data_IF_016873067048
#
_entry.id   IF_016873067048
#
_cell.length_a   1.000
_cell.length_b   1.000
_cell.length_c   1.000
_cell.angle_alpha   90.00
_cell.angle_beta   90.00
_cell.angle_gamma   90.00
#
_symmetry.space_group_name_H-M   'P 1'
#
loop_
_entity.id
_entity.type
_entity.pdbx_description
1 polymer ?
#
# COMPACT_ATOMS: atom_id res chain seq x y z
N UNK A 1 -13.16 3.54 -26.48
CA UNK A 1 -13.20 2.06 -26.50
C UNK A 1 -13.87 1.92 -25.02
N UNK A 2 -13.98 2.64 -24.12
CA UNK A 2 -15.49 2.43 -22.75
C UNK A 2 -16.25 2.10 -23.33
N UNK A 3 -17.18 2.83 -24.50
CA UNK A 3 -18.54 3.17 -24.59
C UNK A 3 -18.94 1.25 -25.02
N UNK A 4 -18.12 0.74 -25.86
CA UNK A 4 -18.50 -0.45 -27.27
C UNK A 4 -18.26 -2.08 -25.71
N UNK A 5 -17.63 -1.92 -24.72
CA UNK A 5 -17.43 -2.57 -23.89
C UNK A 5 -18.58 -2.75 -23.17
N UNK A 6 -19.49 -1.39 -22.70
CA UNK A 6 -20.64 -1.52 -21.93
C UNK A 6 -21.68 -1.34 -22.58
N UNK A 7 -22.16 -1.49 -23.49
CA UNK A 7 -23.24 -2.14 -24.85
C UNK A 7 -22.89 -3.59 -25.10
N UNK A 8 -21.65 -4.17 -24.60
CA UNK A 8 -21.77 -5.13 -25.23
C UNK A 8 -22.10 -6.39 -23.57
N UNK A 9 -21.69 -5.95 -22.39
CA UNK A 9 -22.10 -6.14 -20.83
C UNK A 9 -23.04 -6.00 -21.22
N UNK A 10 -23.80 -5.05 -21.44
CA UNK A 10 -25.42 -4.98 -21.69
C UNK A 10 -26.51 -5.90 -22.06
N UNK A 11 -25.74 -5.59 -23.83
CA UNK A 11 -26.55 -6.97 -24.39
C UNK A 11 -26.08 -8.14 -23.94
N UNK A 12 -25.27 -8.79 -23.39
CA UNK A 12 -24.94 -10.22 -22.81
C UNK A 12 -25.68 -10.66 -22.32
N UNK A 13 -25.86 -9.62 -20.88
CA UNK A 13 -26.85 -9.78 -19.47
C UNK A 13 -28.18 -10.33 -20.16
N UNK A 14 -28.82 -9.13 -21.14
CA UNK A 14 -29.91 -9.46 -21.55
C UNK A 14 -29.90 -10.82 -22.56
N UNK A 15 -29.39 -11.09 -23.53
CA UNK A 15 -29.12 -12.61 -24.09
C UNK A 15 -29.14 -13.66 -23.10
N UNK A 16 -28.56 -13.61 -22.31
CA UNK A 16 -28.22 -14.50 -21.01
C UNK A 16 -29.51 -14.98 -20.27
N UNK A 17 -30.35 -13.74 -19.93
CA UNK A 17 -31.62 -13.91 -19.30
C UNK A 17 -33.01 -14.36 -20.08
N UNK A 18 -32.54 -14.00 -21.49
CA UNK A 18 -33.91 -14.60 -22.51
C UNK A 18 -33.56 -15.89 -22.85
N UNK A 19 -32.23 -16.51 -22.47
CA UNK A 19 -32.18 -18.10 -22.79
C UNK A 19 -32.51 -18.77 -21.74
N UNK A 20 -32.33 -18.32 -20.48
CA UNK A 20 -32.31 -18.65 -18.78
C UNK A 20 -34.27 -18.93 -18.74
N UNK A 21 -34.49 -17.45 -19.33
CA UNK A 21 -36.44 -17.81 -18.99
C UNK A 21 -36.63 -18.66 -20.54
N UNK A 22 -36.52 -18.96 -21.37
CA UNK A 22 -36.55 -19.99 -22.39
C UNK A 22 -36.32 -21.31 -22.28
N UNK A 23 -35.32 -21.55 -21.31
CA UNK A 23 -34.67 -23.05 -21.32
C UNK A 23 -35.95 -23.23 -19.64
N UNK A 24 -36.13 -22.45 -18.84
CA UNK A 24 -37.55 -22.67 -17.69
C UNK A 24 -38.43 -23.49 -18.26
N UNK A 25 -39.10 -22.38 -19.28
CA UNK A 25 -40.13 -22.47 -19.73
C UNK A 25 -39.96 -24.03 -20.59
N UNK A 26 -39.04 -24.20 -21.19
CA UNK A 26 -39.10 -25.69 -22.17
C UNK A 26 -38.96 -26.55 -21.03
N UNK A 27 -38.32 -26.63 -19.93
CA UNK A 27 -38.20 -27.40 -18.65
C UNK A 27 -39.59 -27.96 -18.22
N UNK A 28 -40.22 -26.77 -17.61
CA UNK A 28 -42.01 -26.61 -17.26
C UNK A 28 -42.65 -27.80 -18.45
N UNK A 29 -42.10 -27.07 -19.67
CA UNK A 29 -42.80 -27.95 -20.72
C UNK A 29 -42.50 -29.70 -21.02
N UNK A 30 -41.49 -29.75 -20.91
CA UNK A 30 -40.97 -31.38 -20.67
C UNK A 30 -41.59 -31.79 -19.58
N UNK A 31 -40.98 -31.30 -18.41
CA UNK A 31 -41.94 -31.98 -17.10
C UNK A 31 -43.49 -32.35 -17.38
N UNK A 32 -44.19 -31.17 -17.98
CA UNK A 32 -45.76 -31.91 -18.49
C UNK A 32 -46.14 -32.74 -19.16
N UNK A 33 -45.37 -32.45 -20.56
CA UNK A 33 -45.51 -34.24 -20.88
C UNK A 33 -44.74 -35.49 -20.63
N UNK A 34 -44.13 -35.33 -19.74
CA UNK A 34 -43.60 -36.23 -19.40
C UNK A 34 -44.94 -36.89 -18.03
N UNK A 35 -45.13 -35.74 -16.89
CA UNK A 35 -45.73 -36.30 -15.67
C UNK A 35 -47.00 -36.45 -15.80
N UNK A 36 -47.34 -35.45 -16.66
CA UNK A 36 -49.31 -34.90 -17.17
C UNK A 36 -49.77 -34.21 -15.70
N UNK A 37 -49.02 -34.03 -15.21
CA UNK A 37 -50.06 -33.66 -13.54
C UNK A 37 -49.49 -31.65 -13.18
N UNK A 38 -50.82 -31.03 -13.66
CA UNK A 38 -50.01 -29.65 -13.76
C UNK A 38 -50.30 -28.92 -12.47
N UNK A 39 -51.04 -29.86 -11.54
CA UNK A 39 -51.18 -29.50 -10.06
C UNK A 39 -49.68 -29.82 -9.49
N UNK A 40 -48.75 -30.38 -9.44
CA UNK A 40 -47.22 -30.99 -8.83
C UNK A 40 -46.62 -29.77 -9.32
N UNK A 41 -46.57 -29.43 -10.52
CA UNK A 41 -46.20 -28.07 -11.31
C UNK A 41 -46.09 -26.94 -10.40
N UNK A 42 -47.54 -26.77 -10.05
CA UNK A 42 -48.06 -25.39 -9.28
C UNK A 42 -47.64 -25.49 -7.84
N UNK A 43 -47.56 -26.54 -7.57
CA UNK A 43 -47.17 -26.43 -5.82
C UNK A 43 -45.69 -26.44 -5.65
N UNK A 44 -44.71 -27.00 -6.62
CA UNK A 44 -43.47 -26.45 -6.45
C UNK A 44 -43.13 -25.04 -6.85
N UNK A 45 -43.87 -24.55 -7.77
CA UNK A 45 -43.97 -23.02 -8.66
C UNK A 45 -43.96 -22.31 -7.62
N UNK A 46 -44.98 -22.35 -6.85
CA UNK A 46 -45.78 -21.33 -5.62
C UNK A 46 -44.62 -21.81 -4.46
N UNK A 47 -43.73 -22.61 -3.80
CA UNK A 47 -42.46 -22.97 -3.01
C UNK A 47 -41.30 -22.16 -3.52
N UNK A 48 -41.23 -22.15 -4.43
CA UNK A 48 -40.04 -21.26 -5.50
C UNK A 48 -40.07 -19.89 -5.36
N UNK A 49 -41.42 -19.60 -5.50
CA UNK A 49 -41.81 -18.09 -5.71
C UNK A 49 -41.96 -17.51 -4.07
N UNK A 50 -42.31 -18.60 -2.99
CA UNK A 50 -42.33 -18.10 -1.39
C UNK A 50 -40.89 -17.99 -0.79
N UNK A 51 -40.18 -18.78 -1.30
CA UNK A 51 -38.38 -18.80 -1.02
C UNK A 51 -37.51 -17.81 -1.77
N UNK A 52 -38.17 -17.23 -3.12
CA UNK A 52 -37.15 -16.51 -4.08
C UNK A 52 -37.00 -15.26 -2.97
N UNK A 53 -37.67 -14.25 -2.47
CA UNK A 53 -37.26 -13.36 -1.75
C UNK A 53 -36.01 -13.33 -0.81
N UNK A 54 -35.95 -14.76 -0.33
CA UNK A 54 -34.61 -15.39 0.66
C UNK A 54 -33.64 -15.49 -0.39
N UNK A 55 -33.89 -16.08 -1.20
CA UNK A 55 -32.76 -16.40 -2.53
C UNK A 55 -32.00 -14.81 -2.93
N UNK A 56 -32.77 -14.10 -3.17
CA UNK A 56 -32.91 -12.56 -3.62
C UNK A 56 -31.60 -12.13 -2.91
N UNK A 57 -32.35 -11.85 -1.76
CA UNK A 57 -31.27 -11.38 -0.29
C UNK A 57 -29.81 -12.32 -0.31
N UNK A 58 -30.17 -13.67 -0.17
CA UNK A 58 -28.76 -14.01 0.09
C UNK A 58 -27.62 -13.91 -1.44
N UNK A 59 -28.20 -13.58 -2.30
CA UNK A 59 -27.33 -13.53 -3.55
C UNK A 59 -26.96 -12.19 -3.24
N UNK A 60 -27.89 -10.95 -2.73
CA UNK A 60 -27.49 -9.72 -2.65
C UNK A 60 -26.34 -9.42 -2.23
N UNK A 61 -26.33 -9.94 -0.59
CA UNK A 61 -25.68 -9.53 0.24
C UNK A 61 -23.74 -9.90 -0.49
N UNK A 62 -24.21 -11.23 -1.26
CA UNK A 62 -22.78 -12.14 -1.30
C UNK A 62 -22.31 -11.21 -2.38
N UNK A 63 -22.81 -10.48 -3.53
CA UNK A 63 -22.74 -9.74 -4.40
C UNK A 63 -21.74 -8.31 -3.54
N UNK A 64 -22.71 -7.73 -2.62
CA UNK A 64 -22.17 -6.48 -1.89
C UNK A 64 -20.72 -7.58 -1.21
N UNK A 65 -20.78 -7.60 -0.77
CA UNK A 65 -19.46 -8.49 -0.11
C UNK A 65 -18.24 -8.78 -0.87
N UNK A 66 -18.32 -9.43 -2.21
CA UNK A 66 -17.49 -9.19 -3.21
C UNK A 66 -17.33 -8.27 -3.73
N UNK A 67 -18.04 -6.93 -3.89
CA UNK A 67 -17.91 -5.62 -4.47
C UNK A 67 -17.02 -5.19 -3.65
N UNK A 68 -17.59 -5.06 -2.60
CA UNK A 68 -16.32 -4.34 -1.38
C UNK A 68 -15.59 -5.19 -0.94
N UNK A 69 -14.97 -6.37 -1.01
CA UNK A 69 -13.59 -6.61 -0.56
C UNK A 69 -12.75 -6.55 -2.32
N UNK A 70 -13.25 -6.08 -3.16
CA UNK A 70 -12.84 -5.87 -4.82
C UNK A 70 -12.73 -4.40 -4.87
N UNK A 71 -13.29 -3.19 -4.19
CA UNK A 71 -12.91 -1.94 -3.63
C UNK A 71 -12.02 -1.98 -2.73
N UNK A 72 -11.95 -2.31 -2.00
CA UNK A 72 -10.70 -2.63 -0.79
C UNK A 72 -9.37 -3.08 -1.02
N UNK A 73 -9.50 -3.72 -2.03
CA UNK A 73 -7.92 -3.76 -2.86
C UNK A 73 -8.02 -3.25 -3.64
N UNK A 74 -8.38 -2.75 -4.53
CA UNK A 74 -8.47 -1.26 -5.46
C UNK A 74 -7.74 -0.16 -4.66
N UNK A 75 -8.69 0.18 -3.65
CA UNK A 75 -8.07 1.20 -2.34
C UNK A 75 -6.33 0.54 -2.22
N UNK A 76 -6.32 0.05 -1.74
CA UNK A 76 -5.09 -0.36 -0.80
C UNK A 76 -4.12 -0.39 -1.68
N UNK A 77 -4.27 -0.70 -3.31
CA UNK A 77 -3.61 -0.89 -4.80
C UNK A 77 -3.13 0.73 -4.75
N UNK A 78 -3.95 1.99 -4.64
CA UNK A 78 -3.70 2.55 -4.79
C UNK A 78 -2.91 3.80 -4.20
N UNK A 79 -3.48 3.18 -2.35
CA UNK A 79 -2.92 3.74 -1.31
C UNK A 79 -1.19 3.41 -1.16
N UNK A 80 -0.87 2.26 -2.01
CA UNK A 80 0.74 2.07 -2.04
C UNK A 80 1.37 2.65 -2.86
N UNK A 81 0.93 3.06 -4.25
CA UNK A 81 1.30 4.18 -5.21
C UNK A 81 1.31 5.31 -4.13
N UNK A 82 0.35 5.92 -3.67
CA UNK A 82 0.84 7.26 -2.85
C UNK A 82 2.11 7.44 -2.10
N UNK A 83 1.97 5.86 -1.30
CA UNK A 83 3.43 5.03 -0.08
C UNK A 83 4.86 5.80 -0.66
N UNK A 84 3.88 5.12 -2.41
CA UNK A 84 5.58 5.06 -3.07
C UNK A 84 6.04 6.21 -3.97
N UNK A 85 5.02 6.96 -3.77
CA UNK A 85 5.47 8.65 -4.33
C UNK A 85 6.16 9.30 -3.21
N UNK A 86 5.65 9.08 -2.25
CA UNK A 86 6.67 9.26 -0.64
C UNK A 86 7.67 8.88 -0.56
N UNK A 87 8.12 7.63 -0.65
CA UNK A 87 9.42 7.18 -0.76
C UNK A 87 10.38 7.55 -1.89
N UNK A 88 9.84 7.57 -3.45
CA UNK A 88 10.13 8.45 -4.24
C UNK A 88 10.95 9.82 -3.94
N UNK A 89 10.31 10.27 -3.66
CA UNK A 89 10.17 12.31 -3.22
C UNK A 89 11.10 11.80 -1.92
N UNK A 90 11.20 11.60 -1.03
CA UNK A 90 11.00 11.92 0.59
C UNK A 90 12.38 10.41 1.13
N UNK A 91 11.14 9.70 1.09
CA UNK A 91 11.70 8.30 1.98
C UNK A 91 12.92 7.93 2.15
N UNK A 92 13.14 7.39 0.81
CA UNK A 92 14.33 6.92 0.59
C UNK A 92 15.98 7.99 0.54
N UNK A 93 15.86 9.35 0.49
CA UNK A 93 16.69 10.18 0.21
C UNK A 93 16.83 10.19 1.81
N UNK A 94 15.96 10.71 2.58
CA UNK A 94 16.14 10.91 4.33
C UNK A 94 16.50 9.53 4.79
N UNK A 95 15.86 8.66 4.54
CA UNK A 95 17.21 7.25 4.69
C UNK A 95 18.39 7.48 4.82
N UNK A 96 18.98 7.61 2.98
CA UNK A 96 20.30 7.87 3.07
C UNK A 96 21.00 8.54 3.87
N UNK A 97 20.53 9.94 3.62
CA UNK A 97 20.83 11.27 4.82
C UNK A 97 21.00 11.09 5.96
N UNK A 98 20.31 9.98 6.41
CA UNK A 98 20.63 9.50 8.43
C UNK A 98 21.08 9.02 8.42
N UNK A 99 21.67 7.95 7.28
CA UNK A 99 22.51 7.01 7.42
C UNK A 99 24.07 7.03 7.25
N UNK A 100 24.50 8.47 7.75
CA UNK A 100 25.77 8.71 7.62
C UNK A 100 26.55 8.41 8.16
N UNK A 101 27.29 7.53 8.42
CA UNK A 101 28.79 7.04 8.53
C UNK A 101 28.90 6.93 10.18
N UNK A 102 27.88 5.61 10.97
CA UNK A 102 28.44 5.22 12.21
C UNK A 102 28.76 4.06 12.63
N UNK A 103 29.48 3.23 13.37
CA UNK A 103 30.00 2.25 13.48
C UNK A 103 28.84 0.79 13.18
N UNK A 104 27.54 1.04 12.63
CA UNK A 104 26.65 -0.01 12.84
C UNK A 104 25.68 0.17 11.71
N UNK A 105 26.64 1.27 10.78
CA UNK A 105 26.15 1.15 9.36
C UNK A 105 25.52 -0.43 8.81
N UNK A 106 27.10 -0.96 9.32
CA UNK A 106 27.12 -2.49 8.52
C UNK A 106 25.51 -3.17 8.53
N UNK A 107 25.67 -3.02 9.70
CA UNK A 107 24.40 -4.44 10.55
C UNK A 107 23.29 -3.81 9.77
N UNK A 108 22.84 -2.36 9.39
CA UNK A 108 21.85 -2.10 8.68
C UNK A 108 21.84 -2.39 7.14
N UNK A 109 23.11 -2.31 6.77
CA UNK A 109 22.99 -3.01 5.05
C UNK A 109 22.60 -4.56 5.55
N UNK A 110 23.20 -4.96 6.15
CA UNK A 110 23.07 -6.70 6.04
C UNK A 110 21.76 -6.85 6.49
N UNK A 111 20.87 -6.37 7.39
CA UNK A 111 19.64 -6.41 7.84
C UNK A 111 18.36 -6.32 7.63
N UNK A 112 18.63 -4.79 5.99
CA UNK A 112 17.66 -4.12 5.52
C UNK A 112 17.90 -4.32 4.02
N UNK A 113 19.37 -4.92 3.62
CA UNK A 113 19.78 -5.01 2.07
C UNK A 113 18.72 -5.81 1.54
N UNK A 114 17.73 -5.27 1.04
CA UNK A 114 16.97 -6.43 0.13
C UNK A 114 17.47 -6.85 -1.23
N UNK A 115 17.10 -8.44 -1.70
CA UNK A 115 17.51 -8.89 -2.73
C UNK A 115 16.64 -9.36 -3.72
N UNK A 116 16.70 -9.77 -4.80
CA UNK A 116 15.86 -10.41 -5.42
C UNK A 116 15.18 -11.84 -4.92
N UNK A 117 15.93 -12.06 -4.19
CA UNK A 117 15.31 -13.67 -3.59
C UNK A 117 14.77 -13.65 -2.18
N UNK A 118 14.69 -12.33 -1.77
CA UNK A 118 13.91 -12.43 -0.31
C UNK A 118 12.21 -12.45 -0.57
N UNK A 119 11.83 -13.44 0.41
CA UNK A 119 10.88 -13.68 0.82
C UNK A 119 9.63 -13.43 1.58
N UNK A 120 8.63 -13.31 2.04
CA UNK A 120 7.72 -12.83 3.02
C UNK A 120 8.10 -12.97 3.96
N UNK A 121 8.25 -14.14 4.34
CA UNK A 121 9.57 -14.45 5.44
C UNK A 121 10.39 -13.57 5.78
N UNK A 122 11.42 -13.26 4.58
CA UNK A 122 12.37 -12.33 4.98
C UNK A 122 11.91 -10.72 5.57
N UNK A 123 10.69 -10.85 4.49
CA UNK A 123 10.70 -9.12 4.84
C UNK A 123 9.66 -9.17 6.20
N UNK A 124 9.04 -10.07 6.53
CA UNK A 124 8.88 -10.14 7.93
C UNK A 124 9.60 -10.40 9.01
N UNK A 125 10.74 -10.81 9.02
CA UNK A 125 12.08 -10.60 9.87
C UNK A 125 12.20 -9.44 9.84
N UNK A 126 12.93 -8.87 8.55
CA UNK A 126 13.43 -7.47 8.48
C UNK A 126 12.87 -6.31 9.02
N UNK A 127 11.06 -6.57 9.17
CA UNK A 127 10.32 -5.49 10.30
C UNK A 127 10.27 -5.89 11.23
N UNK A 128 10.19 -7.04 12.08
CA UNK A 128 10.39 -6.96 13.60
C UNK A 128 12.05 -6.63 13.65
N UNK A 129 12.72 -6.77 12.88
CA UNK A 129 14.49 -6.20 13.33
C UNK A 129 14.28 -4.60 13.29
N UNK A 130 13.85 -3.80 12.33
CA UNK A 130 13.15 -2.57 12.37
C UNK A 130 13.13 -2.33 13.49
N UNK A 131 11.60 -2.68 13.76
CA UNK A 131 11.57 -1.76 15.43
C UNK A 131 12.19 -2.11 16.39
N UNK A 132 13.22 -2.67 16.58
CA UNK A 132 14.44 -2.43 17.50
C UNK A 132 15.25 -1.37 16.75
N UNK A 133 15.60 -1.42 15.59
CA UNK A 133 16.44 0.03 15.50
C UNK A 133 16.72 0.67 15.83
N UNK A 134 17.78 1.64 16.98
CA UNK A 134 17.92 2.52 16.96
C UNK A 134 18.83 3.30 16.49
N UNK A 135 18.74 4.62 15.47
CA UNK A 135 19.80 5.40 14.61
C UNK A 135 20.54 6.06 15.91
N UNK A 136 22.09 5.77 15.43
CA UNK A 136 23.08 6.61 16.53
C UNK A 136 23.38 7.97 15.26
N UNK A 137 23.30 8.83 15.80
CA UNK A 137 23.22 10.18 14.52
C UNK A 137 24.73 10.45 15.29
N UNK A 138 25.67 10.49 14.49
CA UNK A 138 27.02 11.37 14.35
C UNK A 138 26.36 12.78 13.45
N UNK A 139 26.38 13.90 14.80
CA UNK A 139 25.79 15.54 14.25
C UNK A 139 27.01 16.07 13.89
N UNK A 140 28.57 15.18 13.94
CA UNK A 140 29.69 15.94 13.48
C UNK A 140 29.70 15.78 11.57
N UNK A 141 29.01 15.04 11.76
CA UNK A 141 29.34 14.22 10.09
C UNK A 141 27.96 14.59 9.43
N UNK A 142 26.74 14.39 9.53
CA UNK A 142 25.35 14.66 9.31
C UNK A 142 24.85 16.13 8.68
N UNK A 143 24.71 16.20 7.33
CA UNK A 143 24.82 17.28 6.80
C UNK A 143 23.02 18.38 7.32
N UNK A 144 22.97 18.30 8.57
CA UNK A 144 21.67 19.14 8.91
C UNK A 144 20.75 20.51 7.94
N UNK A 145 22.07 21.24 7.54
CA UNK A 145 21.58 21.96 6.39
C UNK A 145 21.08 21.34 5.25
N UNK A 146 21.73 20.07 4.46
CA UNK A 146 21.54 19.28 3.49
C UNK A 146 19.99 18.56 3.71
N UNK A 147 19.93 18.41 4.83
CA UNK A 147 18.01 17.64 5.20
C UNK A 147 17.50 19.05 5.13
N UNK A 148 17.63 20.06 6.07
CA UNK A 148 16.70 21.28 6.17
C UNK A 148 16.20 22.05 4.96
N UNK A 149 17.15 22.01 3.78
CA UNK A 149 17.21 22.55 2.35
C UNK A 149 15.76 21.45 1.76
N UNK A 150 16.23 19.99 1.86
CA UNK A 150 15.51 18.96 1.18
C UNK A 150 14.20 19.09 2.09
N UNK A 151 13.62 18.88 3.01
CA UNK A 151 12.42 19.04 3.79
C UNK A 151 11.60 19.88 3.45
N UNK A 152 12.24 21.08 3.46
CA UNK A 152 11.40 22.07 2.85
C UNK A 152 11.13 22.97 1.57
N UNK A 153 11.84 21.56 0.72
CA UNK A 153 11.73 21.59 -1.07
C UNK A 153 10.14 20.98 -0.82
N UNK A 154 10.05 19.81 0.01
CA UNK A 154 9.31 18.88 -0.02
C UNK A 154 8.09 18.82 0.91
N UNK A 155 8.12 20.30 1.77
CA UNK A 155 6.95 20.20 2.56
C UNK A 155 5.83 20.62 1.72
N UNK A 156 5.06 21.23 0.73
CA UNK A 156 3.99 21.25 0.03
C UNK A 156 3.62 19.59 0.04
N UNK A 157 4.68 19.18 -0.30
CA UNK A 157 4.51 17.68 -1.29
C UNK A 157 3.72 16.70 0.45
N UNK A 158 4.59 16.95 1.49
CA UNK A 158 4.40 16.15 2.21
C UNK A 158 2.72 16.72 3.02
N UNK A 159 2.45 18.35 2.83
CA UNK A 159 1.19 18.58 3.42
C UNK A 159 -0.01 18.22 2.78
N UNK A 160 0.71 17.71 1.52
CA UNK A 160 -0.49 16.99 0.15
C UNK A 160 -1.02 15.32 0.45
N UNK A 161 0.69 15.48 0.98
CA UNK A 161 0.07 13.76 1.57
C UNK A 161 -1.18 13.71 2.76
N UNK A 162 -0.84 14.96 3.68
CA UNK A 162 -1.75 14.76 5.14
C UNK A 162 -2.82 14.93 4.76
N UNK A 163 -3.39 15.96 3.62
CA UNK A 163 -4.79 15.71 3.19
C UNK A 163 -5.65 14.68 2.93
N UNK A 164 -4.75 13.68 2.30
CA UNK A 164 -5.47 12.71 1.69
C UNK A 164 -5.95 11.82 3.15
N UNK A 165 -7.43 11.89 2.74
CA UNK A 165 -7.91 11.00 4.37
C UNK A 165 -7.98 9.70 4.43
N UNK A 166 -7.76 8.34 3.08
CA UNK A 166 -7.27 7.72 3.05
C UNK A 166 -6.01 6.91 3.43
N UNK A 167 -5.15 7.86 3.86
CA UNK A 167 -3.88 7.57 4.82
C UNK A 167 -4.08 7.87 5.86
N UNK A 168 -5.28 8.86 6.41
CA UNK A 168 -5.56 8.93 7.80
C UNK A 168 -5.75 8.18 8.23
N UNK A 169 -6.75 7.18 7.45
CA UNK A 169 -7.02 5.70 8.68
C UNK A 169 -5.50 4.52 8.48
N UNK A 170 -4.09 4.78 7.85
CA UNK A 170 -2.92 4.57 8.24
C UNK A 170 -2.43 5.42 9.60
N UNK A 171 -2.62 4.94 10.82
CA UNK A 171 -2.29 5.55 11.81
C UNK A 171 -0.78 5.71 11.60
N UNK A 172 0.05 4.07 11.32
CA UNK A 172 1.36 4.21 11.22
C UNK A 172 2.05 5.26 10.51
N UNK A 173 1.58 5.41 9.07
CA UNK A 173 2.26 5.94 8.10
C UNK A 173 1.62 7.41 8.40
N UNK A 174 1.03 8.32 8.86
CA UNK A 174 -0.10 9.31 9.60
C UNK A 174 1.42 10.20 10.29
N UNK A 175 1.31 8.93 11.40
CA UNK A 175 2.13 9.11 12.60
C UNK A 175 3.96 9.46 11.98
N UNK A 176 4.09 8.85 11.03
CA UNK A 176 5.68 8.89 10.38
C UNK A 176 5.45 10.39 9.62
N UNK A 177 4.51 10.95 8.69
CA UNK A 177 4.47 11.78 8.26
C UNK A 177 4.52 13.20 9.22
N UNK A 178 3.89 12.68 10.28
CA UNK A 178 3.62 13.75 11.14
C UNK A 178 5.07 13.79 12.06
N UNK A 179 5.87 13.07 11.81
CA UNK A 179 7.21 12.99 12.97
C UNK A 179 8.15 13.83 11.73
N UNK A 180 8.41 13.56 10.80
CA UNK A 180 9.04 14.26 9.06
C UNK A 180 8.91 15.33 9.45
N UNK A 181 7.51 15.99 9.32
CA UNK A 181 7.02 17.42 8.95
C UNK A 181 7.24 18.28 10.41
N UNK A 182 7.29 17.44 11.73
CA UNK A 182 8.12 17.98 12.86
C UNK A 182 9.85 18.65 13.14
N UNK A 183 10.50 17.11 12.85
CA UNK A 183 11.72 17.43 12.34
C UNK A 183 11.93 18.18 11.51
N UNK A 184 11.31 18.55 10.36
CA UNK A 184 11.28 19.98 9.34
C UNK A 184 10.79 21.31 9.76
N UNK A 185 10.32 21.19 10.36
CA UNK A 185 9.57 22.73 11.18
C UNK A 185 10.58 22.88 12.04
N UNK A 186 11.02 21.65 13.23
CA UNK A 186 12.45 22.22 13.83
C UNK A 186 13.74 22.65 13.64
N UNK A 187 14.29 22.00 12.31
CA UNK A 187 15.21 22.50 11.64
C UNK A 187 15.08 23.75 10.99
N UNK A 188 13.53 23.88 10.58
CA UNK A 188 13.21 25.56 10.48
C UNK A 188 13.67 26.55 11.33
N UNK A 189 12.88 26.34 11.91
CA UNK A 189 13.07 27.21 13.37
C UNK A 189 14.77 27.34 13.69
N UNK A 190 15.35 26.57 13.66
CA UNK A 190 16.64 26.69 14.21
C UNK A 190 17.50 27.87 12.71
N UNK A 191 18.52 28.51 13.34
CA UNK A 191 19.07 29.36 13.01
C UNK A 191 20.18 28.77 12.51
N UNK A 192 21.30 28.36 13.22
CA UNK A 192 22.41 28.02 13.02
C UNK A 192 22.49 25.99 13.83
N UNK A 193 22.56 25.63 12.35
CA UNK A 193 22.70 23.98 11.81
C UNK A 193 24.09 23.29 12.82
N UNK A 194 24.95 24.11 12.49
CA UNK A 194 26.81 24.01 12.24
C UNK A 194 26.56 23.84 14.24
N UNK A 195 26.07 24.65 15.03
CA UNK A 195 26.93 24.47 15.97
C UNK A 195 26.09 24.13 17.21
N UNK A 196 25.17 23.47 17.04
CA UNK A 196 24.37 22.61 17.70
C UNK A 196 24.58 22.34 19.14
N UNK A 197 23.99 22.53 20.72
CA UNK A 197 24.24 22.12 21.63
C UNK A 197 24.27 20.94 21.85
N UNK A 198 24.92 19.82 22.70
CA UNK A 198 24.62 18.55 23.07
C UNK A 198 23.34 18.38 23.62
N UNK A 199 22.90 19.39 24.19
CA UNK A 199 21.30 19.60 24.70
C UNK A 199 20.17 19.18 23.66
N UNK A 200 20.64 19.88 22.60
CA UNK A 200 20.15 20.11 21.03
C UNK A 200 20.24 18.82 20.34
N UNK A 201 21.43 18.01 20.48
CA UNK A 201 21.79 16.73 19.64
C UNK A 201 20.80 15.84 20.14
N UNK A 202 21.04 15.50 21.66
CA UNK A 202 20.31 14.61 22.27
C UNK A 202 18.72 14.56 22.06
N UNK A 203 18.23 15.91 21.87
CA UNK A 203 16.73 16.19 21.40
C UNK A 203 16.56 15.73 19.81
N UNK A 204 17.27 16.26 19.13
CA UNK A 204 17.25 15.54 17.63
C UNK A 204 17.47 14.72 17.38
N UNK A 205 18.15 13.64 18.18
CA UNK A 205 18.65 12.35 17.80
C UNK A 205 17.29 11.42 18.42
N UNK A 206 16.80 11.86 19.43
CA UNK A 206 15.10 11.41 20.24
C UNK A 206 14.64 12.03 18.82
N UNK A 207 14.43 12.86 18.60
CA UNK A 207 12.92 12.83 17.17
C UNK A 207 13.26 12.00 16.25
N UNK A 208 14.89 11.97 15.27
CA UNK A 208 14.67 10.86 14.22
C UNK A 208 14.57 9.63 14.82
N UNK A 209 14.92 8.97 16.27
CA UNK A 209 14.44 7.83 16.58
C UNK A 209 12.84 7.61 16.62
N UNK A 210 12.30 8.99 16.68
CA UNK A 210 10.76 8.39 16.65
C UNK A 210 9.93 8.01 15.73
N UNK A 211 10.48 8.15 14.35
CA UNK A 211 10.22 7.61 13.50
C UNK A 211 10.95 6.73 12.50
N UNK A 212 11.96 6.69 12.71
CA UNK A 212 13.47 5.83 12.22
C UNK A 212 13.11 4.04 11.83
N UNK A 213 12.77 4.16 12.71
CA UNK A 213 12.08 2.78 12.95
C UNK A 213 11.03 2.11 11.79
N UNK A 214 10.15 3.01 12.17
CA UNK A 214 8.68 2.78 11.59
C UNK A 214 8.73 3.53 9.93
N UNK A 215 9.86 4.26 9.60
CA UNK A 215 10.27 4.45 7.99
C UNK A 215 10.57 3.49 7.48
N UNK A 216 11.77 2.80 8.62
CA UNK A 216 12.41 1.08 7.85
C UNK A 216 11.16 0.10 7.51
N UNK A 217 9.99 0.16 8.32
CA UNK A 217 9.16 -0.97 8.81
C UNK A 217 7.98 -0.61 7.17
N UNK A 218 7.98 0.62 6.87
CA UNK A 218 7.04 1.29 6.05
C UNK A 218 7.56 1.19 4.56
N UNK A 219 9.31 1.32 4.75
CA UNK A 219 9.70 1.19 3.43
C UNK A 219 9.87 -0.31 3.14
N UNK A 220 10.04 -1.46 3.85
CA UNK A 220 9.76 -2.81 3.70
C UNK A 220 8.59 -2.98 3.16
N UNK A 221 7.22 -2.51 3.57
CA UNK A 221 6.16 -3.12 3.45
C UNK A 221 5.96 -2.52 1.51
N UNK A 222 6.41 -1.55 1.40
CA UNK A 222 6.50 -0.60 0.29
C UNK A 222 7.65 -1.56 -0.97
N UNK A 223 8.52 -2.27 -0.51
CA UNK A 223 9.31 -2.86 -1.49
C UNK A 223 8.73 -4.21 -1.64
N UNK A 224 8.35 -4.63 -0.47
CA UNK A 224 7.52 -6.14 -0.81
C UNK A 224 6.22 -5.85 -1.52
N UNK A 225 5.64 -5.04 -1.45
CA UNK A 225 4.09 -4.75 -2.65
C UNK A 225 5.01 -3.92 -3.70
N UNK A 226 5.74 -3.59 -4.07
CA UNK A 226 6.40 -3.72 -5.50
C UNK A 226 6.94 -4.83 -5.94
N UNK A 227 7.93 -6.20 -5.08
CA UNK A 227 8.34 -7.12 -5.28
C UNK A 227 6.87 -7.80 -6.17
N UNK A 228 5.87 -7.92 -5.53
CA UNK A 228 4.68 -8.74 -5.66
C UNK A 228 3.87 -7.96 -7.08
N UNK A 229 3.78 -6.76 -7.15
CA UNK A 229 2.82 -6.02 -7.76
C UNK A 229 3.39 -5.12 -9.38
N UNK A 230 4.55 -4.55 -8.97
CA UNK A 230 5.61 -3.85 -9.94
C UNK A 230 7.28 -4.33 -9.93
N UNK A 231 6.99 -5.55 -10.00
CA UNK A 231 8.81 -5.92 -10.21
C UNK A 231 9.65 -4.86 -10.99
N UNK A 232 9.10 -4.02 -12.00
CA UNK A 232 10.05 -3.09 -12.80
C UNK A 232 10.81 -2.23 -11.54
N UNK A 233 9.48 -1.63 -11.39
CA UNK A 233 9.89 -0.70 -9.71
C UNK A 233 10.73 -1.34 -8.97
N UNK A 234 10.62 -2.43 -8.70
CA UNK A 234 11.17 -3.04 -7.55
C UNK A 234 12.49 -3.43 -8.12
N UNK A 235 12.95 -4.07 -9.43
CA UNK A 235 14.68 -3.85 -9.94
C UNK A 235 15.41 -2.47 -9.77
N UNK A 236 14.29 -1.52 -10.06
CA UNK A 236 15.12 -0.25 -9.58
C UNK A 236 15.70 0.20 -8.34
N UNK A 237 14.49 -0.03 -7.08
CA UNK A 237 15.12 -0.32 -6.12
C UNK A 237 15.70 -0.86 -5.82
N UNK A 238 16.37 -2.61 -6.21
CA UNK A 238 16.75 -3.10 -5.74
C UNK A 238 18.73 -2.83 -5.69
N UNK A 239 18.81 -1.65 -6.97
CA UNK A 239 19.63 -1.11 -7.14
C UNK A 239 20.36 0.19 -6.20
N UNK A 240 18.82 1.00 -6.31
CA UNK A 240 18.70 2.53 -5.40
C UNK A 240 18.90 2.70 -4.43
N UNK A 241 18.67 1.29 -3.34
CA UNK A 241 17.83 1.78 -1.80
C UNK A 241 18.99 1.69 -0.94
N UNK A 242 18.59 2.71 0.21
CA UNK A 242 19.58 3.34 0.83
C UNK A 242 20.42 2.68 1.66
N UNK A 243 19.89 0.96 1.57
CA UNK A 243 20.69 -0.09 2.68
C UNK A 243 22.06 -0.64 2.15
N UNK A 244 22.61 0.06 1.19
CA UNK A 244 24.01 -0.67 0.23
C UNK A 244 25.20 0.49 0.49
N UNK A 245 26.24 0.37 -0.15
CA UNK A 245 27.20 0.75 -0.04
C UNK A 245 27.29 1.88 -1.12
N UNK A 246 27.11 1.28 -2.36
CA UNK A 246 27.31 2.03 -3.52
C UNK A 246 26.59 1.73 -4.81
N UNK A 247 24.84 2.91 -4.07
CA UNK A 247 23.71 2.84 -5.25
C UNK A 247 24.34 3.34 -6.28
N UNK A 248 23.54 2.69 -7.62
CA UNK A 248 23.54 2.97 -8.45
C UNK A 248 22.44 2.62 -9.43
N UNK A 249 22.01 3.44 -10.58
CA UNK A 249 20.57 3.15 -11.40
C UNK A 249 21.15 2.40 -12.41
N UNK A 250 22.73 2.47 -12.44
CA UNK A 250 23.02 1.67 -14.04
C UNK A 250 22.67 -0.05 -13.85
N UNK A 251 22.06 -0.54 -15.18
CA UNK A 251 22.46 -1.62 -15.02
C UNK A 251 23.73 -2.08 -15.67
N UNK A 252 24.42 -3.17 -14.59
CA UNK A 252 26.21 -3.25 -14.84
C UNK A 252 25.51 -4.79 -15.69
N UNK A 253 26.38 -4.79 -16.72
CA UNK A 253 25.88 -6.18 -17.88
C UNK A 253 26.61 -7.30 -17.36
#
# INVERSE_FOLDING_TARGET
MWYIDEVGKKSFILIAGVVAIAASIALYVLHYFIFQDAHHIFIYLLGDLAFMPLEVFLVIILIERLLAQQERKSLQSKLNMVVGAFFMSVGNRLMAELLTDFREQETLYRDFGITAEWTRDDFFQARKQALKTRLRVDFGRIDLQGIKVFLMEQRAFLLTLMENPNLLEREAFTELLWAITHLAEELQARGDLIKISDADRRHLEGDINRFYDRLIVEWLNYAEHLKNHYPYFYSLLLRTHPFQREPSAEVIA
#
